data_IF_130585200981
#
_entry.id   IF_130585200981
#
_cell.length_a   1.000
_cell.length_b   1.000
_cell.length_c   1.000
_cell.angle_alpha   90.00
_cell.angle_beta   90.00
_cell.angle_gamma   90.00
#
_symmetry.space_group_name_H-M   'P 1'
#
loop_
_entity.id
_entity.type
_entity.pdbx_description
1 polymer ?
#
# COMPACT_ATOMS: atom_id res chain seq x y z
N UNK A 1 -23.90 -15.97 -25.63
CA UNK A 1 -23.86 -14.98 -24.55
C UNK A 1 -22.56 -14.73 -23.89
N UNK A 2 -21.29 -14.12 -24.00
CA UNK A 2 -21.31 -13.01 -24.44
C UNK A 2 -20.73 -12.77 -22.39
N UNK A 3 -19.57 -12.99 -22.19
CA UNK A 3 -18.75 -11.77 -22.55
C UNK A 3 -18.42 -10.72 -21.33
N UNK A 4 -17.43 -11.17 -19.83
CA UNK A 4 -17.43 -10.28 -19.30
C UNK A 4 -16.06 -11.16 -18.01
N UNK A 5 -15.06 -10.76 -17.28
CA UNK A 5 -14.03 -10.07 -17.64
C UNK A 5 -12.57 -10.03 -17.15
N UNK A 6 -12.07 -10.26 -17.77
CA UNK A 6 -10.74 -10.83 -17.26
C UNK A 6 -10.02 -9.68 -16.81
N UNK A 7 -10.60 -9.29 -15.40
CA UNK A 7 -9.29 -8.22 -14.51
C UNK A 7 -9.92 -8.38 -13.50
N UNK A 8 -9.46 -9.37 -12.23
CA UNK A 8 -9.45 -9.44 -10.92
C UNK A 8 -8.25 -10.30 -10.65
N UNK A 9 -8.06 -11.35 -11.07
CA UNK A 9 -7.44 -12.53 -10.66
C UNK A 9 -6.10 -12.22 -10.49
N UNK A 10 -4.93 -11.11 -11.03
CA UNK A 10 -3.84 -10.57 -10.61
C UNK A 10 -3.43 -10.28 -9.75
N UNK A 11 -4.74 -8.85 -9.39
CA UNK A 11 -4.51 -8.54 -8.20
C UNK A 11 -5.22 -9.10 -6.75
N UNK A 12 -5.63 -9.78 -6.84
CA UNK A 12 -5.97 -10.80 -5.65
C UNK A 12 -4.96 -11.77 -5.00
N UNK A 13 -4.03 -12.12 -6.44
CA UNK A 13 -2.65 -13.16 -5.92
C UNK A 13 -1.72 -12.08 -5.74
N UNK A 14 -1.43 -10.56 -5.76
CA UNK A 14 -0.87 -9.76 -5.51
C UNK A 14 -0.89 -9.68 -4.26
N UNK A 15 -2.65 -9.46 -3.56
CA UNK A 15 -2.97 -9.40 -2.10
C UNK A 15 -2.10 -10.54 -1.34
N UNK A 16 -2.84 -11.62 -2.17
CA UNK A 16 -2.33 -13.07 -0.89
C UNK A 16 -0.91 -12.86 -0.59
N UNK A 17 -0.31 -13.16 -1.98
CA UNK A 17 1.00 -13.17 -2.10
C UNK A 17 1.46 -11.59 -0.76
N UNK A 18 1.06 -10.98 -0.38
CA UNK A 18 1.86 -9.93 0.06
C UNK A 18 1.20 -10.36 1.84
N UNK A 19 0.31 -10.54 1.63
CA UNK A 19 0.23 -11.06 3.44
C UNK A 19 0.93 -12.46 3.73
N UNK A 20 0.78 -13.36 2.51
CA UNK A 20 1.45 -14.68 3.37
C UNK A 20 3.30 -14.86 3.49
N UNK A 21 3.56 -12.61 2.57
CA UNK A 21 5.31 -12.68 3.12
C UNK A 21 5.27 -11.88 4.29
N UNK A 22 4.61 -10.64 4.27
CA UNK A 22 4.12 -10.26 5.88
C UNK A 22 4.16 -11.12 7.16
N UNK A 23 3.25 -11.97 6.53
CA UNK A 23 3.56 -13.21 8.29
C UNK A 23 4.85 -13.99 7.71
N UNK A 24 4.99 -14.26 7.13
CA UNK A 24 6.31 -14.86 7.32
C UNK A 24 7.37 -13.77 7.01
N UNK A 25 7.64 -12.83 6.82
CA UNK A 25 8.60 -11.78 7.40
C UNK A 25 8.49 -11.63 9.27
N UNK A 26 7.23 -11.13 9.53
CA UNK A 26 7.12 -11.27 11.14
C UNK A 26 7.59 -12.07 11.78
N UNK A 27 7.52 -13.42 11.57
CA UNK A 27 8.10 -14.95 12.35
C UNK A 27 9.05 -15.36 11.83
N UNK A 28 9.66 -15.13 10.83
CA UNK A 28 11.12 -15.73 10.47
C UNK A 28 12.13 -14.30 9.92
N UNK A 29 11.85 -13.14 9.89
CA UNK A 29 13.02 -11.84 9.72
C UNK A 29 13.82 -11.27 8.35
N UNK A 30 12.75 -12.08 7.27
CA UNK A 30 13.06 -12.07 5.84
C UNK A 30 12.89 -10.61 5.50
N UNK A 31 12.37 -9.14 5.83
CA UNK A 31 12.33 -8.04 6.01
C UNK A 31 12.84 -7.80 4.15
N UNK A 32 14.24 -8.21 4.02
CA UNK A 32 15.04 -8.13 2.68
C UNK A 32 14.32 -8.60 1.24
N UNK A 33 13.23 -9.70 1.42
CA UNK A 33 12.49 -10.34 0.69
C UNK A 33 10.95 -9.87 0.68
N UNK A 34 10.63 -8.88 1.59
CA UNK A 34 9.23 -8.03 1.86
C UNK A 34 9.54 -7.00 0.86
N UNK A 35 10.43 -6.32 1.34
CA UNK A 35 11.25 -5.16 0.64
C UNK A 35 10.83 -5.14 -0.91
N UNK A 36 11.67 -6.46 -1.36
CA UNK A 36 11.82 -6.93 -3.02
C UNK A 36 10.00 -6.98 -3.84
N UNK A 37 9.47 -7.91 -2.82
CA UNK A 37 8.47 -7.86 -3.30
C UNK A 37 6.99 -6.56 -3.55
N UNK A 38 7.32 -5.53 -2.53
CA UNK A 38 6.68 -4.27 -2.24
C UNK A 38 7.11 -3.53 -3.49
N UNK A 39 8.74 -3.15 -3.65
CA UNK A 39 9.02 -2.90 -4.86
C UNK A 39 8.62 -3.49 -6.14
N UNK A 40 8.17 -4.70 -6.34
CA UNK A 40 7.69 -4.92 -7.79
C UNK A 40 6.34 -4.85 -7.79
N UNK A 41 5.41 -4.72 -6.71
CA UNK A 41 4.12 -4.78 -6.84
C UNK A 41 3.99 -2.78 -7.06
N UNK A 42 4.60 -1.67 -6.50
CA UNK A 42 4.85 -0.40 -6.78
C UNK A 42 5.50 -0.29 -8.05
N UNK A 43 6.09 -0.98 -8.91
CA UNK A 43 6.33 -1.00 -10.15
C UNK A 43 5.16 -1.52 -11.10
N UNK A 44 4.61 -2.60 -10.66
CA UNK A 44 3.42 -3.62 -11.54
C UNK A 44 2.00 -2.95 -11.37
N UNK A 45 1.50 -2.27 -10.38
CA UNK A 45 0.49 -1.62 -10.38
C UNK A 45 0.26 -0.12 -10.04
N UNK A 46 1.94 0.04 -10.33
CA UNK A 46 2.23 1.55 -10.92
C UNK A 46 1.60 2.54 -9.51
N UNK A 47 1.38 2.36 -8.45
CA UNK A 47 1.58 2.93 -7.05
C UNK A 47 2.82 4.18 -7.17
N UNK A 48 2.31 4.63 -6.41
CA UNK A 48 3.79 5.89 -6.30
C UNK A 48 4.78 5.34 -4.57
N UNK A 49 3.81 4.48 -3.96
CA UNK A 49 4.93 4.17 -2.87
C UNK A 49 3.52 2.86 -2.26
N UNK A 50 4.17 2.25 -1.37
CA UNK A 50 3.83 0.85 -0.54
C UNK A 50 4.91 1.20 0.81
N UNK A 51 4.01 1.28 2.23
CA UNK A 51 4.33 0.81 3.04
C UNK A 51 3.76 0.24 4.16
N UNK A 52 4.66 -0.43 5.07
CA UNK A 52 3.80 -1.53 6.46
C UNK A 52 4.15 -1.13 7.60
N UNK A 53 3.82 -0.78 8.12
CA UNK A 53 3.98 -0.65 9.91
C UNK A 53 3.04 -2.11 10.73
N UNK A 54 3.89 -2.29 11.33
CA UNK A 54 3.41 -3.48 12.55
C UNK A 54 2.39 -2.86 13.51
N UNK A 55 2.19 -4.14 14.28
CA UNK A 55 0.71 -3.66 15.42
C UNK A 55 1.28 -2.48 16.76
N UNK A 56 2.45 -2.13 16.53
CA UNK A 56 2.54 -0.67 17.74
C UNK A 56 3.18 0.64 16.68
N UNK A 57 2.31 0.34 15.47
CA UNK A 57 2.10 1.67 14.48
C UNK A 57 3.63 1.93 14.14
N UNK A 58 4.83 1.17 14.30
CA UNK A 58 5.88 1.55 13.61
C UNK A 58 6.15 0.96 12.32
N UNK A 59 6.88 1.98 11.68
CA UNK A 59 7.23 1.54 10.00
C UNK A 59 8.17 0.69 9.84
N UNK A 60 7.83 -0.04 9.27
CA UNK A 60 8.71 -1.57 9.14
C UNK A 60 9.16 -1.56 7.97
N UNK A 61 9.03 -1.58 6.56
CA UNK A 61 9.01 -1.36 5.60
C UNK A 61 8.34 -0.21 4.96
N UNK A 62 8.79 0.03 4.04
CA UNK A 62 8.45 1.37 2.63
C UNK A 62 9.45 1.49 1.95
N UNK A 63 8.91 1.46 0.44
CA UNK A 63 9.38 2.47 -0.77
C UNK A 63 9.78 3.26 -1.47
N UNK A 64 10.75 3.30 -2.02
CA UNK A 64 11.31 4.99 -2.38
C UNK A 64 10.20 4.91 -4.21
N UNK A 65 9.61 6.58 -4.07
CA UNK A 65 10.14 7.46 -2.87
C UNK A 65 8.74 7.90 -2.13
N UNK A 66 8.93 7.32 -0.92
CA UNK A 66 7.57 7.40 0.28
C UNK A 66 8.10 8.84 0.88
N UNK A 67 7.00 10.06 0.71
CA UNK A 67 7.28 11.29 1.49
C UNK A 67 7.29 10.73 2.93
N UNK A 68 8.09 11.42 3.65
CA UNK A 68 8.50 11.37 5.34
C UNK A 68 7.52 11.78 5.70
N UNK A 69 6.48 12.88 4.90
CA UNK A 69 4.79 12.89 5.58
C UNK A 69 4.09 11.77 5.67
N UNK A 70 4.62 10.48 4.46
CA UNK A 70 3.56 9.47 4.63
C UNK A 70 4.39 8.58 5.75
N UNK A 71 3.47 8.41 6.44
CA UNK A 71 3.75 7.25 7.86
C UNK A 71 3.03 6.67 8.60
N UNK A 72 2.83 5.79 9.39
CA UNK A 72 1.85 5.12 10.46
C UNK A 72 1.11 6.37 11.32
N UNK A 73 1.56 7.04 11.48
CA UNK A 73 0.78 8.32 12.08
C UNK A 73 -0.21 9.11 11.13
N UNK A 74 -0.32 8.37 9.79
CA UNK A 74 -0.82 9.52 9.02
C UNK A 74 -2.72 9.33 9.41
N UNK A 75 -3.49 10.27 8.82
CA UNK A 75 -4.57 10.60 9.22
C UNK A 75 -5.48 10.26 8.33
N UNK A 76 -5.69 8.56 8.03
CA UNK A 76 -6.29 8.02 7.60
C UNK A 76 -7.22 7.19 8.82
N UNK A 77 -8.30 7.90 8.88
CA UNK A 77 -8.85 7.82 10.18
C UNK A 77 -9.10 6.10 11.36
N UNK A 78 -9.05 5.17 10.20
CA UNK A 78 -9.51 3.58 10.54
C UNK A 78 -8.72 3.01 9.71
N UNK A 79 -8.78 1.39 9.82
CA UNK A 79 -8.65 0.25 8.95
C UNK A 79 -9.38 0.01 8.24
N UNK A 80 -9.14 0.05 6.68
CA UNK A 80 -9.83 -0.31 4.98
C UNK A 80 -10.50 1.39 4.81
N UNK A 81 -9.88 2.41 5.18
CA UNK A 81 -10.46 3.07 4.79
C UNK A 81 -8.75 3.87 3.66
N UNK A 82 -9.31 5.36 3.46
CA UNK A 82 -8.43 5.59 2.40
C UNK A 82 -8.79 7.50 2.48
N UNK A 83 -7.91 8.02 2.18
CA UNK A 83 -7.71 9.78 2.31
C UNK A 83 -6.74 10.68 1.67
N UNK A 84 -7.10 11.61 1.10
CA UNK A 84 -6.30 12.09 0.28
C UNK A 84 -5.56 13.20 1.02
N UNK A 85 -4.18 12.99 0.70
CA UNK A 85 -3.41 14.04 1.93
C UNK A 85 -2.69 15.01 0.83
N UNK A 86 -2.82 16.22 1.03
CA UNK A 86 -2.32 17.20 0.33
C UNK A 86 -0.69 17.69 0.66
N UNK A 87 0.32 17.45 -0.07
CA UNK A 87 1.38 17.72 -0.14
C UNK A 87 2.17 18.86 -0.86
N UNK A 88 2.86 19.36 -0.56
CA UNK A 88 3.81 20.38 -1.16
C UNK A 88 4.72 20.29 -2.49
N UNK A 89 4.35 19.43 -2.58
CA UNK A 89 4.37 18.46 -4.35
C UNK A 89 3.33 18.13 -5.21
N UNK A 90 2.21 17.75 -4.36
CA UNK A 90 1.09 17.19 -5.53
C UNK A 90 0.08 16.86 -4.24
N UNK A 91 -1.25 16.41 -4.32
CA UNK A 91 -2.00 15.12 -3.83
C UNK A 91 -1.86 13.78 -4.06
N UNK A 92 -1.45 13.30 -2.82
CA UNK A 92 -1.45 11.64 -2.57
C UNK A 92 -2.86 11.19 -2.59
N UNK A 93 -3.41 9.98 -2.98
CA UNK A 93 -3.84 9.19 -1.89
C UNK A 93 -4.04 8.12 -1.51
N UNK A 94 -4.02 7.41 0.01
CA UNK A 94 -3.35 7.17 0.70
C UNK A 94 -4.22 5.89 1.07
N UNK A 95 -3.94 4.81 1.02
CA UNK A 95 -5.35 3.88 1.58
C UNK A 95 -4.32 2.66 2.91
N UNK A 96 -5.35 2.42 3.88
CA UNK A 96 -4.81 2.00 5.15
C UNK A 96 -5.21 0.65 4.80
N UNK A 97 -4.98 -0.75 4.86
CA UNK A 97 -5.46 -2.13 4.95
C UNK A 97 -5.23 -2.59 6.43
N UNK A 98 -5.54 -3.48 6.95
CA UNK A 98 -5.20 -4.09 8.33
C UNK A 98 -4.74 -5.58 7.93
N UNK A 99 -3.99 -5.81 8.43
CA UNK A 99 -3.09 -7.48 8.08
C UNK A 99 -3.58 -8.27 9.27
N UNK A 100 -4.53 -8.99 9.42
CA UNK A 100 -4.86 -9.62 10.14
C UNK A 100 -3.73 -11.44 9.70
N UNK A 101 -3.80 -11.91 10.58
CA UNK A 101 -4.23 -12.03 12.01
C UNK A 101 -2.97 -11.18 13.00
N UNK A 102 -1.57 -10.77 12.53
CA UNK A 102 -0.64 -10.45 13.60
C UNK A 102 -0.73 -8.90 13.46
N UNK A 103 -1.55 -8.55 12.92
CA UNK A 103 -1.97 -6.67 13.58
C UNK A 103 -0.89 -5.55 13.08
N UNK A 104 -1.00 -5.42 12.02
CA UNK A 104 -0.32 -4.53 11.49
C UNK A 104 -1.03 -3.84 10.31
N UNK A 105 -0.56 -2.50 9.68
CA UNK A 105 -1.42 -1.75 8.67
C UNK A 105 -0.48 -2.06 7.47
N UNK A 106 -0.95 -2.00 5.96
CA UNK A 106 -0.41 -1.60 5.01
C UNK A 106 -1.09 -0.23 4.26
N UNK A 107 -0.08 0.30 4.29
CA UNK A 107 -0.39 1.66 3.84
C UNK A 107 -0.14 1.63 1.76
N UNK A 108 -0.99 2.16 1.33
CA UNK A 108 -0.82 1.98 -0.32
C UNK A 108 -1.03 3.43 -0.78
N UNK A 109 0.04 4.04 -1.37
CA UNK A 109 0.08 5.51 -1.72
C UNK A 109 -0.17 5.42 -3.30
N UNK A 110 -0.96 5.82 -3.52
CA UNK A 110 -1.19 6.45 -5.16
C UNK A 110 -1.10 7.95 -5.14
N UNK A 111 -0.63 8.50 -6.49
CA UNK A 111 -0.26 9.24 -6.85
C UNK A 111 -1.49 10.52 -7.34
N UNK A 112 -1.89 11.54 -7.20
CA UNK A 112 -3.62 11.62 -7.60
C UNK A 112 -2.91 13.06 -8.19
N UNK A 113 -1.80 13.14 -8.27
CA UNK A 113 -1.51 14.31 -9.73
C UNK A 113 -2.31 14.10 -10.83
N UNK A 114 -2.58 13.06 -11.35
CA UNK A 114 -3.10 13.08 -12.65
C UNK A 114 -4.30 13.01 -12.77
N UNK A 115 -5.17 13.23 -11.58
CA UNK A 115 -6.83 13.24 -11.32
C UNK A 115 -7.03 14.61 -11.46
N UNK A 116 -6.17 15.49 -11.58
CA UNK A 116 -6.85 17.15 -11.76
C UNK A 116 -7.40 17.45 -13.09
N UNK A 117 -8.02 16.95 -13.72
CA UNK A 117 -8.38 16.80 -15.20
C UNK A 117 -9.97 16.55 -15.66
N UNK A 118 -10.64 16.40 -13.96
CA UNK A 118 -11.90 16.73 -14.31
C UNK A 118 -12.81 16.96 -13.02
N UNK A 119 -12.46 18.37 -12.96
CA UNK A 119 -13.42 19.54 -12.71
C UNK A 119 -13.78 20.81 -13.61
N UNK A 120 -14.83 20.31 -14.53
CA UNK A 120 -15.83 21.02 -15.43
C UNK A 120 -17.03 20.41 -15.69
#
# INVERSE_FOLDING_TARGET
MGGEGISDVRSKLVAGTLQETLESASDGNSWTRAGKIFQQVVRDERLYALAFCDGSGKLRLQTSPLPAEIGCGIAVPGVNESSVVQLGRGALHVSRYGILPDGGDLLVVHDMSFVDRRAR
#
